data_IF_302601125078
#
_entry.id   IF_302601125078
#
_cell.length_a   1.000
_cell.length_b   1.000
_cell.length_c   1.000
_cell.angle_alpha   90.00
_cell.angle_beta   90.00
_cell.angle_gamma   90.00
#
_symmetry.space_group_name_H-M   'P 1'
#
loop_
_entity.id
_entity.type
_entity.pdbx_description
1 polymer ?
#
# COMPACT_ATOMS: atom_id res chain seq x y z
N UNK A 1 -30.91 -24.57 13.29
CA UNK A 1 -31.61 -25.87 13.27
C UNK A 1 -31.01 -26.89 12.80
N UNK A 2 -30.20 -27.35 12.07
CA UNK A 2 -29.68 -28.49 11.56
C UNK A 2 -28.49 -28.78 12.13
N UNK A 3 -27.94 -27.42 12.96
CA UNK A 3 -27.01 -27.85 14.35
C UNK A 3 -27.31 -28.61 15.20
N UNK A 4 -28.84 -28.43 15.89
CA UNK A 4 -29.56 -28.51 16.74
C UNK A 4 -29.42 -30.48 16.57
N UNK A 5 -30.29 -30.40 15.43
CA UNK A 5 -30.84 -31.80 15.50
C UNK A 5 -29.26 -32.53 15.19
N UNK A 6 -28.44 -32.05 14.37
CA UNK A 6 -26.64 -32.80 14.19
C UNK A 6 -26.35 -33.37 15.78
N UNK A 7 -26.45 -32.47 16.75
CA UNK A 7 -26.00 -32.64 18.44
C UNK A 7 -27.13 -33.38 18.71
N UNK A 8 -29.00 -33.65 18.46
CA UNK A 8 -29.42 -34.35 19.42
C UNK A 8 -29.98 -35.67 18.48
N UNK A 9 -29.67 -36.44 17.32
CA UNK A 9 -29.80 -36.85 16.41
C UNK A 9 -29.55 -38.68 16.90
N UNK A 10 -28.44 -38.73 17.70
CA UNK A 10 -28.25 -40.22 18.07
C UNK A 10 -29.27 -40.22 19.58
N UNK A 11 -29.31 -39.64 20.14
CA UNK A 11 -30.41 -39.49 21.36
C UNK A 11 -31.73 -39.59 21.23
N UNK A 12 -32.50 -39.35 19.96
CA UNK A 12 -33.71 -38.73 19.86
C UNK A 12 -34.09 -39.21 18.81
N UNK A 13 -33.32 -39.13 17.31
CA UNK A 13 -33.31 -39.67 15.89
C UNK A 13 -33.66 -38.26 15.39
N UNK A 14 -33.97 -38.18 14.21
CA UNK A 14 -33.81 -37.07 13.04
C UNK A 14 -35.92 -36.57 13.18
N UNK A 15 -36.56 -37.64 12.92
CA UNK A 15 -38.04 -37.36 12.54
C UNK A 15 -38.74 -36.42 13.81
N UNK A 16 -38.50 -37.68 15.23
CA UNK A 16 -39.07 -37.13 16.61
C UNK A 16 -38.64 -35.88 16.64
N UNK A 17 -37.43 -34.85 16.22
CA UNK A 17 -36.87 -34.06 16.82
C UNK A 17 -37.80 -32.51 15.39
N UNK A 18 -37.55 -33.15 14.41
CA UNK A 18 -38.22 -32.52 13.12
C UNK A 18 -39.87 -32.48 13.53
N UNK A 19 -40.51 -33.22 14.06
CA UNK A 19 -42.06 -33.15 14.66
C UNK A 19 -41.95 -31.84 15.56
N UNK A 20 -40.99 -32.09 16.56
CA UNK A 20 -41.43 -31.59 17.47
C UNK A 20 -41.27 -30.28 16.83
N UNK A 21 -40.26 -29.73 16.06
CA UNK A 21 -39.63 -28.72 15.74
C UNK A 21 -41.09 -27.92 15.29
N UNK A 22 -41.31 -28.64 14.33
CA UNK A 22 -42.48 -28.01 13.49
C UNK A 22 -43.80 -27.68 14.07
N UNK A 23 -44.20 -28.79 15.34
CA UNK A 23 -45.22 -28.10 16.65
C UNK A 23 -44.91 -27.04 17.09
N UNK A 24 -43.55 -26.73 17.52
CA UNK A 24 -43.46 -25.66 17.98
C UNK A 24 -42.97 -23.93 17.04
N UNK A 25 -43.47 -24.51 16.11
CA UNK A 25 -43.30 -23.20 14.41
C UNK A 25 -41.95 -23.34 13.54
N UNK A 26 -41.53 -24.23 13.77
CA UNK A 26 -40.44 -24.22 12.86
C UNK A 26 -40.53 -25.34 11.97
N UNK A 27 -41.02 -24.71 10.75
CA UNK A 27 -41.61 -25.57 9.96
C UNK A 27 -39.96 -26.29 8.90
N UNK A 28 -39.92 -27.94 9.87
CA UNK A 28 -38.36 -28.30 9.02
C UNK A 28 -39.37 -29.80 8.41
N UNK A 29 -38.93 -30.30 7.69
CA UNK A 29 -38.67 -31.92 7.01
C UNK A 29 -37.81 -32.24 7.31
N UNK A 30 -37.88 -33.65 7.49
CA UNK A 30 -36.43 -34.84 7.35
C UNK A 30 -36.05 -34.51 6.29
N UNK A 31 -36.57 -34.70 5.20
CA UNK A 31 -36.13 -34.80 4.01
C UNK A 31 -35.30 -33.41 3.47
N UNK A 32 -35.64 -32.46 4.08
CA UNK A 32 -35.25 -30.60 3.90
C UNK A 32 -33.74 -31.23 4.62
N UNK A 33 -33.58 -32.08 5.87
CA UNK A 33 -32.51 -32.07 6.75
C UNK A 33 -31.17 -33.07 5.99
N UNK A 34 -31.93 -34.24 5.46
CA UNK A 34 -30.82 -34.98 4.57
C UNK A 34 -30.02 -34.32 3.37
N UNK A 35 -31.34 -34.01 2.60
CA UNK A 35 -30.85 -33.12 1.57
C UNK A 35 -29.73 -31.63 2.13
N UNK A 36 -29.78 -31.14 3.14
CA UNK A 36 -29.14 -30.58 3.42
C UNK A 36 -27.85 -30.85 3.99
N UNK A 37 -27.13 -32.06 4.73
CA UNK A 37 -26.40 -33.01 4.67
C UNK A 37 -25.57 -33.72 3.84
N UNK A 38 -26.48 -33.62 2.79
CA UNK A 38 -25.62 -34.50 1.48
C UNK A 38 -25.19 -33.33 0.08
N UNK A 39 -25.43 -32.31 0.71
CA UNK A 39 -25.97 -31.09 -0.50
C UNK A 39 -24.36 -30.78 -0.65
N UNK A 40 -23.82 -31.32 -1.98
CA UNK A 40 -22.92 -30.62 -2.71
C UNK A 40 -22.20 -29.05 -2.50
N UNK A 41 -21.34 -28.39 -2.58
CA UNK A 41 -21.05 -27.20 -2.46
C UNK A 41 -21.68 -26.43 -3.46
N UNK A 42 -21.98 -25.51 -3.54
CA UNK A 42 -22.31 -24.83 -4.54
C UNK A 42 -21.45 -24.14 -5.80
N UNK A 43 -21.86 -24.13 -6.83
CA UNK A 43 -20.38 -23.60 -7.82
C UNK A 43 -19.77 -22.21 -7.17
N UNK A 44 -20.48 -21.41 -6.71
CA UNK A 44 -20.14 -19.92 -5.61
C UNK A 44 -19.54 -20.43 -4.56
N UNK A 45 -19.83 -21.37 -4.25
CA UNK A 45 -18.68 -22.23 -2.55
C UNK A 45 -17.53 -22.44 -3.07
N UNK A 46 -17.99 -22.77 -4.29
CA UNK A 46 -16.64 -23.83 -5.33
C UNK A 46 -15.43 -22.19 -5.34
N UNK A 47 -16.08 -21.30 -5.78
CA UNK A 47 -15.78 -20.19 -7.30
C UNK A 47 -14.93 -19.51 -5.56
N UNK A 48 -15.85 -19.33 -4.88
CA UNK A 48 -15.21 -18.08 -3.47
C UNK A 48 -14.10 -19.11 -2.96
N UNK A 49 -13.92 -20.43 -2.52
CA UNK A 49 -13.27 -21.16 -2.29
C UNK A 49 -11.83 -21.05 -2.88
N UNK A 50 -12.24 -21.06 -4.15
CA UNK A 50 -10.51 -20.82 -5.30
C UNK A 50 -10.11 -19.50 -5.07
N UNK A 51 -11.08 -18.42 -5.01
CA UNK A 51 -10.57 -17.09 -4.57
C UNK A 51 -9.87 -17.32 -3.00
N UNK A 52 -10.30 -17.59 -2.10
CA UNK A 52 -9.95 -17.88 -0.61
C UNK A 52 -8.09 -18.00 -0.70
N UNK A 53 -7.65 -19.13 -1.71
CA UNK A 53 -7.03 -20.04 -1.92
C UNK A 53 -5.95 -18.73 -2.43
N UNK A 54 -5.83 -18.23 -3.79
CA UNK A 54 -5.21 -17.00 -4.01
C UNK A 54 -5.65 -15.71 -3.19
N UNK A 55 -6.40 -15.38 -2.31
CA UNK A 55 -6.24 -14.32 -1.36
C UNK A 55 -4.70 -14.55 -0.80
N UNK A 56 -5.25 -16.13 -0.05
CA UNK A 56 -4.23 -16.38 1.25
C UNK A 56 -2.78 -16.44 0.73
N UNK A 57 -2.32 -16.61 -0.80
CA UNK A 57 -1.24 -17.12 -1.13
C UNK A 57 -0.64 -15.21 -1.24
N UNK A 58 -1.48 -14.54 -1.77
CA UNK A 58 -1.03 -13.55 -2.23
C UNK A 58 -0.81 -12.58 -1.04
N UNK A 59 -1.29 -12.78 0.20
CA UNK A 59 -1.45 -12.03 1.35
C UNK A 59 0.05 -12.85 2.01
N UNK A 60 0.37 -14.14 2.21
CA UNK A 60 1.73 -14.49 2.55
C UNK A 60 2.88 -14.19 1.80
N UNK A 61 2.76 -14.17 0.70
CA UNK A 61 3.53 -13.77 -0.11
C UNK A 61 4.21 -12.11 0.07
N UNK A 62 3.26 -11.40 0.60
CA UNK A 62 3.33 -10.03 0.66
C UNK A 62 3.19 -9.34 2.17
N UNK A 63 3.64 -10.50 3.19
CA UNK A 63 3.58 -10.28 4.61
C UNK A 63 2.60 -9.65 5.15
N UNK A 64 1.17 -10.20 4.61
CA UNK A 64 0.18 -9.25 5.16
C UNK A 64 -0.08 -8.04 5.13
N UNK A 65 0.71 -7.01 4.26
CA UNK A 65 0.32 -5.69 4.11
C UNK A 65 -0.64 -5.32 3.82
N UNK A 66 -1.67 -6.45 2.44
CA UNK A 66 -1.89 -5.80 1.37
C UNK A 66 -3.60 -5.86 2.46
N UNK A 67 -4.22 -4.74 2.40
CA UNK A 67 -5.44 -4.14 2.62
C UNK A 67 -6.59 -4.78 1.02
N UNK A 68 -8.12 -4.58 1.52
CA UNK A 68 -8.69 -5.08 0.36
C UNK A 68 -8.61 -4.15 -1.06
N UNK A 69 -7.82 -2.78 -0.95
CA UNK A 69 -8.28 -1.90 -2.60
C UNK A 69 -6.64 -2.41 -3.30
N UNK A 70 -5.86 -3.05 -2.50
CA UNK A 70 -4.28 -3.45 -2.83
C UNK A 70 -4.76 -5.19 -3.59
N UNK A 71 -5.24 -5.89 -2.33
CA UNK A 71 -5.56 -7.28 -2.96
C UNK A 71 -6.30 -7.54 -3.64
N UNK A 72 -7.68 -6.19 -3.79
CA UNK A 72 -7.86 -6.47 -5.61
C UNK A 72 -7.34 -6.08 -6.72
N UNK A 73 -6.22 -5.04 -6.31
CA UNK A 73 -5.69 -4.79 -7.74
C UNK A 73 -4.58 -6.36 -8.03
N UNK A 74 -4.14 -6.17 -7.47
CA UNK A 74 -3.22 -7.79 -7.56
C UNK A 74 -3.92 -8.60 -7.99
N UNK A 75 -4.94 -9.70 -7.67
CA UNK A 75 -5.61 -10.58 -7.97
C UNK A 75 -6.58 -10.61 -9.28
N UNK A 76 -6.56 -8.84 -9.65
CA UNK A 76 -6.96 -8.89 -11.03
C UNK A 76 -5.97 -8.91 -12.40
N UNK A 77 -4.56 -8.49 -12.06
CA UNK A 77 -3.25 -8.40 -12.91
C UNK A 77 -2.58 -9.67 -12.74
N UNK A 78 -3.28 -11.17 -11.60
CA UNK A 78 -2.33 -11.77 -11.68
C UNK A 78 -2.59 -12.73 -12.48
N UNK A 79 -1.76 -13.82 -13.11
CA UNK A 79 -1.38 -14.71 -14.45
C UNK A 79 -2.12 -16.03 -13.65
N UNK A 80 -2.32 -16.91 -14.68
CA UNK A 80 -2.68 -18.16 -14.56
C UNK A 80 -1.03 -18.95 -14.66
N UNK A 81 -0.33 -19.27 -13.50
CA UNK A 81 0.63 -20.15 -13.63
C UNK A 81 0.86 -21.49 -14.52
N UNK A 82 1.45 -21.91 -15.15
CA UNK A 82 1.54 -23.75 -15.49
C UNK A 82 1.92 -24.44 -14.44
N UNK A 83 2.17 -25.59 -14.51
CA UNK A 83 2.52 -26.56 -13.64
C UNK A 83 4.15 -26.64 -13.01
N UNK A 84 4.97 -25.40 -13.83
CA UNK A 84 5.89 -25.41 -13.36
C UNK A 84 6.17 -24.16 -13.23
N UNK A 85 4.92 -23.52 -12.22
CA UNK A 85 4.40 -21.94 -12.02
C UNK A 85 5.42 -21.27 -12.98
N UNK A 86 5.73 -21.38 -13.88
CA UNK A 86 5.67 -20.09 -15.57
C UNK A 86 4.33 -19.62 -15.53
N UNK A 87 4.58 -17.87 -16.04
CA UNK A 87 3.32 -17.58 -16.26
C UNK A 87 2.85 -17.76 -17.48
N UNK A 88 1.47 -17.91 -17.71
CA UNK A 88 1.15 -18.71 -19.40
C UNK A 88 0.51 -17.78 -20.10
N UNK A 89 0.78 -16.42 -19.48
CA UNK A 89 -0.27 -15.22 -20.62
C UNK A 89 -1.54 -15.35 -20.37
N UNK A 90 -2.30 -15.84 -19.37
CA UNK A 90 -3.64 -15.88 -19.43
C UNK A 90 -3.94 -15.17 -17.87
N UNK A 91 -4.98 -14.62 -17.90
CA UNK A 91 -5.21 -13.83 -16.60
C UNK A 91 -5.95 -14.76 -16.00
N UNK A 92 -6.45 -14.29 -14.69
CA UNK A 92 -7.91 -14.67 -14.10
C UNK A 92 -8.80 -13.91 -14.39
N UNK A 93 -10.07 -14.67 -14.03
CA UNK A 93 -11.14 -14.16 -14.27
C UNK A 93 -11.61 -12.46 -13.28
N UNK A 94 -11.81 -11.28 -14.05
CA UNK A 94 -12.08 -10.12 -12.67
C UNK A 94 -13.09 -10.41 -11.97
N UNK A 95 -12.41 -9.82 -10.88
CA UNK A 95 -13.08 -10.18 -9.43
C UNK A 95 -13.69 -8.69 -8.75
N UNK A 96 -15.10 -8.60 -8.58
CA UNK A 96 -15.23 -7.15 -7.73
C UNK A 96 -14.49 -7.13 -6.68
N UNK A 97 -14.33 -5.72 -6.19
CA UNK A 97 -13.75 -5.20 -4.95
C UNK A 97 -14.53 -5.69 -3.72
N UNK A 98 -15.92 -6.01 -3.92
CA UNK A 98 -16.97 -5.90 -2.73
C UNK A 98 -16.45 -7.88 -2.53
N UNK A 99 -16.32 -8.25 -3.42
CA UNK A 99 -16.27 -10.12 -3.49
C UNK A 99 -15.37 -10.01 -2.55
N UNK A 100 -13.77 -8.91 -3.12
CA UNK A 100 -12.59 -9.26 -2.02
C UNK A 100 -12.88 -9.08 -0.70
N UNK A 101 -13.44 -7.74 -0.03
CA UNK A 101 -14.16 -7.54 1.23
C UNK A 101 -14.35 -8.45 1.60
N UNK A 102 -15.54 -9.15 1.05
CA UNK A 102 -16.28 -10.22 1.72
C UNK A 102 -15.53 -11.55 2.10
N UNK A 103 -14.71 -11.98 1.50
CA UNK A 103 -13.91 -13.07 1.59
C UNK A 103 -12.43 -12.79 2.62
N UNK A 104 -11.99 -11.67 2.46
CA UNK A 104 -11.06 -11.51 3.60
C UNK A 104 -11.50 -11.33 4.59
N UNK A 105 -12.59 -10.16 4.99
CA UNK A 105 -13.22 -10.64 6.00
C UNK A 105 -13.68 -11.75 6.74
N UNK A 106 -13.93 -12.91 5.86
CA UNK A 106 -14.20 -14.21 5.75
C UNK A 106 -13.50 -15.12 6.52
N UNK A 107 -12.27 -14.97 6.10
CA UNK A 107 -10.94 -15.55 6.41
C UNK A 107 -9.90 -14.94 7.72
N UNK A 108 -10.74 -13.34 8.01
CA UNK A 108 -9.84 -12.59 9.13
C UNK A 108 -8.56 -12.38 8.60
N UNK A 109 -8.70 -11.64 7.41
CA UNK A 109 -7.58 -11.16 6.74
C UNK A 109 -7.65 -9.39 6.84
N UNK A 110 -6.76 -8.85 7.55
CA UNK A 110 -6.40 -7.87 7.67
C UNK A 110 -5.42 -7.10 7.13
N UNK A 111 -5.18 -6.11 6.18
CA UNK A 111 -4.28 -5.15 5.99
C UNK A 111 -3.57 -4.36 7.18
N UNK A 112 -2.12 -4.51 6.99
CA UNK A 112 -1.43 -3.72 8.03
C UNK A 112 -1.97 -2.25 7.90
N UNK A 113 -2.55 -2.17 9.00
CA UNK A 113 -2.51 -0.82 9.33
C UNK A 113 -1.83 -0.02 10.15
N UNK A 114 -0.93 1.41 9.53
CA UNK A 114 0.29 1.66 10.50
C UNK A 114 -0.34 2.52 11.64
N UNK A 115 -0.51 1.68 12.81
CA UNK A 115 -0.73 2.05 14.14
C UNK A 115 0.72 1.42 14.95
N UNK A 116 0.71 2.29 15.95
CA UNK A 116 1.44 2.19 17.30
C UNK A 116 2.88 2.09 17.00
N UNK A 117 3.26 2.33 15.90
CA UNK A 117 5.28 2.84 15.91
C UNK A 117 4.81 4.44 16.56
N UNK A 118 5.33 4.42 17.65
CA UNK A 118 5.63 6.07 18.08
C UNK A 118 6.69 6.42 17.33
N UNK A 119 5.79 7.39 16.36
CA UNK A 119 6.92 7.93 15.32
C UNK A 119 7.60 8.95 16.71
N UNK A 120 9.06 9.01 16.44
CA UNK A 120 9.89 10.04 17.15
C UNK A 120 9.11 11.39 17.05
N UNK A 121 8.63 12.27 18.01
CA UNK A 121 8.36 13.25 17.87
C UNK A 121 9.76 14.51 17.20
N UNK A 122 9.70 14.61 16.12
CA UNK A 122 10.48 15.50 15.39
C UNK A 122 10.53 17.00 15.83
N UNK A 123 9.53 17.65 15.63
CA UNK A 123 8.86 19.33 15.91
C UNK A 123 8.76 19.98 16.70
N UNK A 124 9.48 21.38 17.33
CA UNK A 124 8.41 21.71 18.57
C UNK A 124 8.51 22.87 17.54
N UNK A 125 7.48 23.63 17.32
CA UNK A 125 6.68 25.13 16.38
C UNK A 125 7.37 25.67 16.83
N UNK A 126 8.46 27.00 15.74
CA UNK A 126 8.53 28.22 15.28
C UNK A 126 7.39 28.96 14.80
N UNK A 127 7.33 29.94 15.26
CA UNK A 127 6.44 30.80 14.25
C UNK A 127 7.58 31.58 13.80
N UNK A 128 7.07 31.77 12.27
CA UNK A 128 7.12 33.13 11.61
C UNK A 128 6.97 33.06 10.05
N UNK A 129 6.62 34.43 9.55
CA UNK A 129 6.08 34.47 8.48
C UNK A 129 6.85 33.39 7.06
N UNK A 130 6.38 32.86 6.13
CA UNK A 130 6.74 32.11 5.22
C UNK A 130 5.75 31.97 3.70
N UNK A 131 6.19 31.67 2.49
CA UNK A 131 5.14 31.97 1.29
C UNK A 131 4.65 30.73 1.40
N UNK A 132 3.53 31.35 0.17
CA UNK A 132 1.99 30.67 0.05
C UNK A 132 2.74 29.17 -0.90
N UNK A 133 1.57 28.04 -0.15
CA UNK A 133 1.12 26.72 -0.78
C UNK A 133 0.60 26.77 -2.40
N UNK A 134 1.97 26.64 -3.16
CA UNK A 134 1.82 26.59 -4.74
C UNK A 134 0.86 25.50 -5.10
N UNK A 135 0.53 24.49 -4.46
CA UNK A 135 0.43 22.59 -4.81
C UNK A 135 -1.23 22.62 -4.77
N UNK A 136 -1.67 23.59 -4.03
CA UNK A 136 -3.21 23.31 -3.88
C UNK A 136 -3.97 21.77 -4.38
N UNK A 137 -3.13 21.33 -3.68
CA UNK A 137 -3.61 19.28 -4.04
C UNK A 137 -3.90 18.74 -4.95
N UNK A 138 -2.86 19.83 -6.17
CA UNK A 138 -2.54 19.16 -7.48
C UNK A 138 -1.49 18.48 -7.82
N UNK A 139 -1.39 16.85 -7.38
CA UNK A 139 -0.51 16.42 -7.92
C UNK A 139 -0.04 15.49 -9.71
N UNK A 140 -0.75 16.25 -10.42
CA UNK A 140 -0.47 16.15 -11.75
C UNK A 140 0.49 16.93 -12.06
N UNK A 141 1.49 16.42 -13.31
CA UNK A 141 2.38 17.28 -13.98
C UNK A 141 2.14 16.78 -15.42
N UNK A 142 2.32 17.63 -16.11
CA UNK A 142 2.17 17.29 -17.60
C UNK A 142 3.13 17.05 -18.51
N UNK A 143 4.40 17.54 -18.28
CA UNK A 143 6.16 17.18 -18.71
C UNK A 143 6.57 16.35 -17.52
N UNK A 144 7.34 15.45 -17.78
CA UNK A 144 8.78 15.52 -17.17
C UNK A 144 9.44 16.46 -16.63
N UNK A 145 9.51 16.98 -15.44
CA UNK A 145 10.77 17.93 -14.77
C UNK A 145 9.78 18.88 -14.52
N UNK A 146 8.51 19.13 -14.74
CA UNK A 146 7.22 19.95 -14.20
C UNK A 146 7.34 20.56 -12.90
N UNK A 147 7.10 19.35 -12.14
CA UNK A 147 6.89 18.91 -10.68
C UNK A 147 7.29 17.88 -9.85
N UNK A 148 8.59 18.22 -9.21
CA UNK A 148 8.79 17.44 -8.31
C UNK A 148 8.63 17.23 -6.52
N UNK A 149 8.62 15.96 -6.18
CA UNK A 149 8.16 15.94 -4.85
C UNK A 149 8.87 14.96 -3.92
N UNK A 150 9.66 15.72 -3.02
CA UNK A 150 10.23 15.21 -1.99
C UNK A 150 9.88 14.56 -0.70
N UNK A 151 10.32 13.42 -0.08
CA UNK A 151 9.72 12.77 0.89
C UNK A 151 10.85 12.35 1.92
N UNK A 152 11.03 12.21 3.29
CA UNK A 152 11.42 11.34 3.98
C UNK A 152 11.06 10.69 4.81
N UNK A 153 11.55 9.02 4.61
CA UNK A 153 10.52 8.02 4.64
C UNK A 153 11.57 7.12 6.26
N UNK A 154 11.49 6.60 6.67
CA UNK A 154 11.95 5.51 7.80
C UNK A 154 12.14 4.12 7.49
N UNK A 155 13.33 3.65 7.20
CA UNK A 155 13.52 1.99 6.75
C UNK A 155 13.49 1.47 7.99
N UNK A 156 12.98 0.30 8.72
CA UNK A 156 13.39 -0.65 8.94
C UNK A 156 14.61 -1.49 8.88
N UNK A 157 15.77 -1.70 9.46
CA UNK A 157 16.55 -2.76 9.84
C UNK A 157 17.15 -3.82 10.57
N UNK A 158 17.86 -4.44 10.19
CA UNK A 158 17.76 -6.05 11.47
C UNK A 158 18.43 -5.28 12.69
N UNK A 159 19.34 -3.72 12.14
CA UNK A 159 20.12 -3.18 13.14
C UNK A 159 19.41 -2.09 14.15
N UNK A 160 18.28 -1.60 13.73
CA UNK A 160 17.27 -0.49 13.89
C UNK A 160 16.55 0.17 12.63
N UNK A 161 17.36 1.20 12.42
CA UNK A 161 16.10 1.97 11.41
C UNK A 161 17.32 3.27 10.90
N UNK A 162 16.98 3.55 9.71
CA UNK A 162 17.80 4.26 8.71
C UNK A 162 16.74 5.26 8.00
N UNK A 163 17.09 6.80 8.07
CA UNK A 163 16.50 7.64 6.96
C UNK A 163 16.80 7.60 6.04
N UNK A 164 15.44 7.83 4.61
CA UNK A 164 15.78 7.47 3.34
C UNK A 164 15.33 8.91 2.79
N UNK A 165 15.35 9.83 2.72
CA UNK A 165 15.35 11.37 1.53
C UNK A 165 15.20 10.20 0.21
N UNK A 166 14.12 10.97 -0.47
CA UNK A 166 13.88 10.84 -1.98
C UNK A 166 13.08 12.14 -2.68
N UNK A 167 14.00 12.52 -3.88
CA UNK A 167 13.18 13.11 -4.68
C UNK A 167 12.49 12.59 -5.76
N UNK A 168 11.96 13.08 -6.62
CA UNK A 168 10.55 12.31 -7.35
C UNK A 168 10.32 13.23 -8.75
N UNK A 169 10.25 12.94 -9.89
CA UNK A 169 9.09 13.30 -10.31
C UNK A 169 8.06 12.32 -10.97
N UNK A 170 7.11 14.10 -10.49
CA UNK A 170 5.93 13.71 -10.37
C UNK A 170 4.98 13.13 -11.88
N UNK A 171 5.41 13.34 -12.93
CA UNK A 171 5.17 12.59 -14.21
C UNK A 171 5.47 11.65 -14.66
N UNK A 172 6.76 11.25 -14.79
CA UNK A 172 7.34 9.60 -14.80
C UNK A 172 7.23 9.19 -13.55
N UNK A 173 6.71 9.70 -12.81
CA UNK A 173 7.11 8.38 -11.41
C UNK A 173 8.57 8.06 -10.92
N UNK A 174 9.65 8.56 -11.06
CA UNK A 174 11.34 8.04 -11.62
C UNK A 174 11.71 8.95 -10.30
N UNK A 175 12.30 8.03 -9.16
CA UNK A 175 13.04 8.72 -8.22
C UNK A 175 14.20 9.02 -9.08
N UNK A 176 14.39 10.34 -8.91
CA UNK A 176 15.59 11.42 -9.55
C UNK A 176 17.14 11.57 -8.55
N UNK A 177 16.61 11.33 -7.44
CA UNK A 177 17.34 11.57 -6.37
C UNK A 177 16.81 11.05 -5.16
N UNK A 178 18.25 10.28 -4.52
CA UNK A 178 17.79 9.69 -2.94
C UNK A 178 19.10 9.75 -2.13
N UNK A 179 18.63 9.75 -0.89
CA UNK A 179 20.11 9.67 -0.01
C UNK A 179 19.48 8.38 1.12
N UNK A 180 20.72 7.88 2.07
CA UNK A 180 20.42 6.95 2.61
C UNK A 180 21.16 7.80 3.96
N UNK A 181 20.51 7.73 5.71
CA UNK A 181 21.28 8.28 6.49
C UNK A 181 20.84 7.61 7.81
N UNK A 182 21.99 6.87 8.72
CA UNK A 182 21.37 6.65 9.66
C UNK A 182 20.84 8.11 11.35
N UNK A 183 21.53 9.28 10.73
CA UNK A 183 20.44 10.21 11.65
C UNK A 183 20.04 11.17 10.74
N UNK A 184 18.43 11.98 10.96
CA UNK A 184 18.14 12.90 10.54
C UNK A 184 19.19 14.09 10.68
N UNK A 185 20.32 14.18 9.63
CA UNK A 185 20.48 15.27 9.65
C UNK A 185 20.27 16.19 8.59
N UNK A 186 20.46 17.66 8.60
CA UNK A 186 19.82 18.43 7.36
C UNK A 186 20.58 18.33 6.12
N UNK A 187 21.63 17.53 5.84
CA UNK A 187 22.57 17.42 4.76
C UNK A 187 21.19 15.95 4.11
N UNK A 188 20.56 15.41 4.64
CA UNK A 188 19.82 14.29 4.25
C UNK A 188 19.23 14.69 3.09
N UNK A 189 18.13 15.74 3.16
CA UNK A 189 17.60 16.30 2.29
C UNK A 189 18.05 16.85 0.93
N UNK A 190 19.21 17.71 1.57
CA UNK A 190 20.26 18.30 0.62
C UNK A 190 21.14 17.83 -0.28
N UNK A 191 21.79 16.52 0.09
CA UNK A 191 22.42 15.69 -0.61
C UNK A 191 21.52 14.98 -1.88
N UNK A 192 20.15 14.23 -1.21
CA UNK A 192 19.45 13.78 -2.15
C UNK A 192 18.76 14.68 -3.49
N UNK A 193 18.58 16.13 -2.60
CA UNK A 193 17.83 17.04 -3.83
C UNK A 193 19.48 17.50 -4.47
N UNK A 194 20.78 17.48 -4.52
CA UNK A 194 21.54 17.67 -5.19
C UNK A 194 22.00 16.49 -6.21
N UNK A 195 21.92 14.65 -5.80
CA UNK A 195 21.82 13.57 -6.40
C UNK A 195 20.99 13.84 -7.32
N UNK A 196 19.60 14.76 -7.06
CA UNK A 196 18.20 15.04 -8.69
C UNK A 196 19.11 15.61 -9.72
N UNK A 197 19.65 16.90 -9.04
CA UNK A 197 19.81 18.32 -9.57
C UNK A 197 21.37 17.52 -10.77
N UNK A 198 21.97 16.38 -10.61
CA UNK A 198 23.49 16.27 -10.73
C UNK A 198 22.88 15.17 -11.96
N UNK A 199 21.85 14.44 -11.65
CA UNK A 199 21.28 13.56 -12.27
C UNK A 199 20.58 14.38 -13.95
N UNK A 200 19.55 15.01 -13.55
CA UNK A 200 19.33 15.87 -14.60
C UNK A 200 20.13 16.63 -15.67
N UNK A 201 21.19 17.32 -14.85
CA UNK A 201 22.12 17.81 -15.99
C UNK A 201 22.76 17.13 -16.63
N UNK A 202 23.11 16.09 -15.70
CA UNK A 202 23.95 15.16 -16.88
C UNK A 202 22.92 14.54 -17.94
N UNK A 203 21.84 14.13 -17.84
CA UNK A 203 20.61 14.34 -19.02
C UNK A 203 20.16 15.00 -20.24
N UNK A 204 20.82 16.12 -19.73
CA UNK A 204 20.94 17.90 -20.43
C UNK A 204 19.47 18.16 -20.57
N UNK A 205 19.00 18.23 -19.24
CA UNK A 205 17.65 18.79 -18.69
C UNK A 205 17.75 20.40 -18.25
N UNK A 206 17.28 21.09 -18.13
CA UNK A 206 17.18 22.44 -18.17
C UNK A 206 16.11 22.60 -16.49
N UNK A 207 16.41 22.92 -15.59
CA UNK A 207 15.28 22.82 -14.44
C UNK A 207 14.70 23.78 -14.01
N UNK A 208 15.01 25.00 -15.16
CA UNK A 208 14.12 26.66 -14.54
C UNK A 208 12.83 26.21 -14.24
N UNK A 209 12.26 26.67 -13.32
CA UNK A 209 10.38 26.77 -13.78
C UNK A 209 10.32 25.68 -12.97
N UNK A 210 11.06 24.67 -12.96
CA UNK A 210 9.99 23.39 -11.98
C UNK A 210 9.64 23.71 -10.56
N UNK A 211 8.52 23.10 -10.87
CA UNK A 211 8.10 23.20 -8.53
C UNK A 211 8.42 22.57 -8.01
N UNK A 212 9.59 22.57 -6.73
CA UNK A 212 10.03 21.50 -6.24
C UNK A 212 8.73 21.70 -5.05
N UNK A 213 8.05 20.54 -4.30
CA UNK A 213 7.83 20.13 -3.22
C UNK A 213 8.47 19.58 -2.27
N UNK A 214 8.21 19.89 -0.89
CA UNK A 214 8.83 19.10 0.39
C UNK A 214 7.22 19.35 1.29
N UNK A 215 7.28 18.46 1.88
CA UNK A 215 6.83 18.26 3.28
C UNK A 215 7.13 19.21 4.72
N UNK A 216 6.76 19.86 5.43
CA UNK A 216 7.23 20.48 6.73
C UNK A 216 8.56 20.02 7.41
N UNK A 217 9.33 19.44 7.68
CA UNK A 217 9.96 19.00 7.93
C UNK A 217 10.89 19.87 8.27
N UNK A 218 11.29 19.89 9.74
CA UNK A 218 12.62 20.95 10.02
C UNK A 218 13.98 20.74 8.80
N UNK A 219 14.04 19.89 8.24
CA UNK A 219 15.04 19.55 7.83
C UNK A 219 15.22 20.09 6.20
N UNK A 220 13.65 20.02 5.62
CA UNK A 220 13.62 20.73 4.75
C UNK A 220 13.38 22.82 4.65
N UNK A 221 13.21 22.80 5.85
CA UNK A 221 13.72 24.14 6.70
C UNK A 221 14.99 24.93 6.49
N UNK A 222 16.11 24.34 6.33
CA UNK A 222 17.39 24.85 6.26
C UNK A 222 17.52 26.24 5.30
N UNK A 223 18.34 27.01 5.29
CA UNK A 223 18.50 28.10 4.76
C UNK A 223 19.21 27.65 3.14
N UNK A 224 20.34 26.56 3.70
CA UNK A 224 20.88 26.09 2.28
C UNK A 224 19.73 25.38 1.44
N UNK A 225 18.78 24.59 1.81
CA UNK A 225 17.73 24.24 1.07
C UNK A 225 17.12 24.70 -0.01
N UNK A 226 16.37 26.11 0.80
CA UNK A 226 16.32 26.87 0.14
C UNK A 226 17.17 28.25 -0.74
N UNK A 227 18.32 28.22 -0.58
CA UNK A 227 18.98 28.89 -0.89
C UNK A 227 19.75 28.36 -2.25
N UNK A 228 19.71 26.79 -2.08
CA UNK A 228 20.18 25.89 -3.39
C UNK A 228 18.85 26.07 -4.39
N UNK A 229 17.67 25.65 -4.20
CA UNK A 229 16.68 25.97 -5.04
C UNK A 229 16.49 27.30 -5.41
N UNK A 230 16.82 28.38 -5.18
CA UNK A 230 16.85 29.91 -5.76
C UNK A 230 17.99 30.02 -6.92
N UNK A 231 19.26 29.32 -6.62
CA UNK A 231 20.32 29.93 -7.11
C UNK A 231 19.90 29.19 -8.73
N UNK A 232 19.24 27.78 -8.90
CA UNK A 232 18.65 27.28 -10.19
C UNK A 232 17.38 27.10 -10.28
N UNK A 233 16.76 28.50 -9.89
CA UNK A 233 15.56 29.13 -10.60
C UNK A 233 14.53 27.65 -10.18
N UNK A 234 14.34 27.14 -9.58
CA UNK A 234 13.87 26.53 -9.04
C UNK A 234 12.37 26.38 -8.15
N UNK A 235 11.03 26.27 -8.72
CA UNK A 235 10.04 27.34 -7.55
C UNK A 235 10.11 25.98 -6.22
N UNK A 236 9.82 26.81 -5.29
CA UNK A 236 10.20 26.12 -3.67
C UNK A 236 8.95 26.35 -3.27
N UNK A 237 7.42 25.33 -3.35
CA UNK A 237 6.18 25.18 -2.91
C UNK A 237 6.41 24.25 -1.65
N UNK A 238 6.17 25.27 -0.80
CA UNK A 238 5.88 24.21 1.15
C UNK A 238 4.56 24.91 1.45
N UNK A 239 4.22 23.41 1.73
CA UNK A 239 2.67 23.37 2.59
C UNK A 239 2.34 24.13 3.07
N UNK A 240 0.76 24.34 2.96
CA UNK A 240 0.03 25.60 4.31
C UNK A 240 -0.07 24.74 5.77
N UNK A 241 -0.91 26.02 7.28
CA UNK A 241 -0.34 25.45 8.26
C UNK A 241 -1.88 24.51 9.15
N UNK A 242 -0.61 23.34 9.31
CA UNK A 242 -1.55 22.52 10.74
C UNK A 242 -2.38 21.53 9.75
N UNK A 243 -2.46 21.44 8.76
CA UNK A 243 -3.08 20.02 7.85
C UNK A 243 -1.83 19.11 7.90
N UNK A 244 -2.34 17.79 8.61
CA UNK A 244 -1.20 16.78 8.61
C UNK A 244 -1.85 16.20 7.25
N UNK A 245 -2.80 16.43 6.50
CA UNK A 245 -3.96 16.38 5.35
C UNK A 245 -2.82 16.47 4.22
N UNK A 246 -2.10 17.73 4.14
CA UNK A 246 -1.23 17.44 2.65
C UNK A 246 -0.80 16.54 2.19
N UNK A 247 -0.19 15.24 2.82
CA UNK A 247 0.67 14.25 2.31
C UNK A 247 -0.34 13.14 2.93
N UNK A 248 -1.68 13.25 3.51
CA UNK A 248 -2.41 12.43 3.94
C UNK A 248 -3.30 11.91 3.32
N UNK A 249 -3.56 12.53 1.66
CA UNK A 249 -3.98 11.78 0.43
C UNK A 249 -2.83 10.28 0.40
N UNK A 250 -2.97 9.28 1.33
CA UNK A 250 -2.84 8.48 1.03
C UNK A 250 -2.09 8.17 0.06
N UNK A 251 -1.37 7.95 -0.16
CA UNK A 251 -0.13 7.96 -1.45
C UNK A 251 1.10 7.98 -1.18
N UNK A 252 1.93 8.70 -0.93
CA UNK A 252 3.51 8.76 -0.37
C UNK A 252 4.33 7.47 -0.39
N UNK A 253 3.68 6.66 1.22
CA UNK A 253 4.45 5.81 1.38
C UNK A 253 4.01 4.53 1.23
N UNK A 254 2.55 4.04 1.47
CA UNK A 254 1.83 2.78 0.89
C UNK A 254 1.24 2.56 -0.47
N UNK A 255 1.04 3.56 -1.46
CA UNK A 255 0.82 3.66 -2.68
C UNK A 255 1.57 3.35 -3.93
N UNK A 256 3.20 3.47 -3.46
CA UNK A 256 4.10 4.02 -4.57
C UNK A 256 4.76 2.36 -4.99
N UNK A 257 4.53 1.02 -4.46
CA UNK A 257 5.21 -0.05 -4.41
C UNK A 257 6.56 -0.12 -4.19
N UNK A 258 7.50 0.63 -3.63
CA UNK A 258 8.64 -0.05 -3.22
C UNK A 258 8.89 -0.34 -1.81
N UNK A 259 8.40 -1.95 -2.28
CA UNK A 259 9.56 -2.70 -1.47
C UNK A 259 10.39 -2.34 -1.62
N UNK A 260 11.42 -2.32 -0.57
CA UNK A 260 13.05 -2.17 -0.78
C UNK A 260 13.51 -3.57 -0.25
N UNK A 261 13.67 -4.44 -1.47
CA UNK A 261 13.82 -5.69 -1.22
C UNK A 261 15.26 -5.30 -0.97
N UNK A 262 15.95 -5.74 0.16
CA UNK A 262 17.79 -5.55 0.19
C UNK A 262 18.09 -7.16 -0.28
N UNK A 263 18.19 -7.56 -1.21
CA UNK A 263 18.13 -8.77 -2.07
C UNK A 263 19.52 -8.43 -2.65
N UNK A 264 20.48 -9.07 -2.00
CA UNK A 264 22.06 -9.42 -2.26
C UNK A 264 22.94 -10.06 -1.81
N UNK A 265 23.81 -10.90 -1.61
CA UNK A 265 24.97 -10.94 -0.83
C UNK A 265 26.12 -9.75 -1.18
N UNK A 266 26.60 -9.23 -0.18
CA UNK A 266 27.51 -8.11 -0.07
C UNK A 266 26.78 -6.82 -0.09
N UNK A 267 25.32 -6.11 0.19
CA UNK A 267 25.69 -4.82 0.80
C UNK A 267 25.53 -3.71 -0.36
N UNK A 268 25.34 -4.10 -1.51
CA UNK A 268 25.49 -3.17 -2.64
C UNK A 268 23.60 -2.84 -2.70
N UNK A 269 23.57 -1.37 -2.62
CA UNK A 269 22.36 -1.42 -2.62
C UNK A 269 21.43 -1.13 -4.31
N UNK A 270 21.05 -1.95 -4.43
CA UNK A 270 20.49 -1.87 -5.69
C UNK A 270 18.92 -1.75 -5.98
N UNK A 271 18.46 -1.10 -5.66
CA UNK A 271 16.98 -0.13 -5.63
C UNK A 271 16.58 -0.95 -7.23
N UNK A 272 15.69 -1.98 -6.58
CA UNK A 272 15.00 -2.73 -7.82
C UNK A 272 14.10 -1.69 -7.93
N UNK A 273 13.36 -1.25 -9.01
CA UNK A 273 12.23 -0.38 -9.76
C UNK A 273 11.48 -0.95 -11.00
N UNK A 274 11.85 -2.08 -10.75
CA UNK A 274 11.63 -2.90 -12.33
C UNK A 274 9.70 -3.50 -11.78
N UNK A 275 9.42 -3.62 -10.42
CA UNK A 275 8.38 -4.10 -10.13
C UNK A 275 7.00 -3.16 -10.47
N UNK A 276 7.27 -2.62 -11.81
CA UNK A 276 5.70 -1.80 -12.00
C UNK A 276 5.59 -1.90 -14.04
N UNK A 277 5.40 -2.91 -14.74
CA UNK A 277 4.44 -3.07 -15.79
C UNK A 277 3.61 -3.53 -15.09
#
# INVERSE_FOLDING_TARGET
MIAYIDEHKESFGVEPICTVLSEAGAKIAPSTYYAATSRAPSNRALADAALDERIQSTNDANYEVYGVKKMWKVLNRQQVLDEHGNPTGRTYPPVARCTVARRMKALGLVGAVAGDHKAPRTTVPATDGHPADQLNRDFTAAAPDDRWVADITYVPTWAGFVYVAFVMDLFSRRIVGWRVAASLHTDLALDALEHAIWQRHRDGRDLTGLVHHADRGVQYRAIRYTERLEELGIVASVGSKGDSYDCEDRVCATAWGLTLVMTGPAGCPCVDVSALG
#
